data_IF_179670827087
#
_entry.id   IF_179670827087
#
_cell.length_a   1.000
_cell.length_b   1.000
_cell.length_c   1.000
_cell.angle_alpha   90.00
_cell.angle_beta   90.00
_cell.angle_gamma   90.00
#
_symmetry.space_group_name_H-M   'P 1'
#
loop_
_entity.id
_entity.type
_entity.pdbx_description
1 polymer ?
#
# COMPACT_ATOMS: atom_id res chain seq x y z
N UNK A 1 -6.52 -15.75 -17.17
CA UNK A 1 -5.88 -16.44 -15.61
C UNK A 1 -7.28 -15.53 -14.86
N UNK A 2 -7.67 -16.68 -14.00
CA UNK A 2 -8.82 -15.92 -12.99
C UNK A 2 -7.89 -15.92 -11.83
N UNK A 3 -8.69 -14.35 -11.49
CA UNK A 3 -8.00 -13.97 -9.98
C UNK A 3 -9.02 -13.47 -9.10
N UNK A 4 -9.07 -12.98 -7.51
CA UNK A 4 -10.06 -12.12 -6.97
C UNK A 4 -9.31 -11.19 -5.95
N UNK A 5 -9.47 -10.40 -5.74
CA UNK A 5 -8.83 -9.30 -4.79
C UNK A 5 -10.08 -9.56 -3.71
N UNK A 6 -9.24 -9.91 -2.49
CA UNK A 6 -9.99 -9.64 -1.10
C UNK A 6 -9.62 -8.90 0.12
N UNK A 7 -9.88 -8.67 0.93
CA UNK A 7 -9.36 -8.50 2.33
C UNK A 7 -8.53 -9.31 2.57
N UNK A 8 -7.52 -9.17 2.97
CA UNK A 8 -6.98 -10.28 3.99
C UNK A 8 -7.59 -10.90 5.42
N UNK A 9 -7.00 -12.09 5.55
CA UNK A 9 -7.19 -12.53 6.97
C UNK A 9 -6.23 -12.64 7.81
N UNK A 10 -6.13 -13.06 8.94
CA UNK A 10 -4.90 -13.41 9.74
C UNK A 10 -4.15 -14.61 8.94
N UNK A 11 -4.73 -15.56 8.40
CA UNK A 11 -4.10 -16.67 7.66
C UNK A 11 -3.24 -15.88 6.26
N UNK A 12 -3.48 -15.05 5.86
CA UNK A 12 -2.62 -14.41 4.67
C UNK A 12 -1.38 -13.96 5.54
N UNK A 13 -0.78 -13.70 6.56
CA UNK A 13 0.12 -12.69 6.76
C UNK A 13 1.39 -13.17 6.62
N UNK A 14 2.08 -14.73 6.84
CA UNK A 14 3.03 -15.40 6.02
C UNK A 14 3.27 -14.68 4.69
N UNK A 15 2.35 -14.69 4.18
CA UNK A 15 2.54 -14.67 2.20
C UNK A 15 2.89 -13.31 1.90
N UNK A 16 2.03 -12.55 2.85
CA UNK A 16 1.74 -11.03 2.83
C UNK A 16 3.26 -10.50 3.11
N UNK A 17 3.93 -10.76 4.05
CA UNK A 17 5.10 -10.74 4.91
C UNK A 17 6.34 -10.85 3.63
N UNK A 18 6.02 -12.01 3.63
CA UNK A 18 6.97 -12.54 1.59
C UNK A 18 6.80 -11.81 0.42
N UNK A 19 6.00 -11.35 0.25
CA UNK A 19 5.52 -10.29 -0.88
C UNK A 19 5.95 -8.85 -0.39
N UNK A 20 6.18 -8.77 0.60
CA UNK A 20 6.23 -6.76 1.56
C UNK A 20 8.02 -7.50 0.95
N UNK A 21 8.71 -8.25 1.34
CA UNK A 21 10.11 -8.09 1.16
C UNK A 21 10.48 -8.69 -0.26
N UNK A 22 9.79 -9.16 -0.83
CA UNK A 22 10.34 -9.55 -2.73
C UNK A 22 9.99 -8.14 -3.20
N UNK A 23 8.88 -6.99 -2.89
CA UNK A 23 9.19 -5.61 -3.03
C UNK A 23 10.29 -5.05 -2.89
N UNK A 24 10.14 -5.21 -1.26
CA UNK A 24 11.60 -4.42 -0.45
C UNK A 24 12.95 -4.74 -1.66
N UNK A 25 12.85 -5.74 -2.18
CA UNK A 25 14.41 -6.28 -2.95
C UNK A 25 14.09 -5.69 -4.44
N UNK A 26 12.87 -5.67 -4.85
CA UNK A 26 12.76 -5.22 -6.09
C UNK A 26 12.84 -3.51 -5.74
N UNK A 27 12.86 -3.13 -5.09
CA UNK A 27 12.89 -1.50 -4.32
C UNK A 27 14.45 -1.10 -4.43
N UNK A 28 15.29 -2.12 -4.24
CA UNK A 28 16.45 -1.98 -3.70
C UNK A 28 16.73 -2.01 -2.00
N UNK A 29 15.46 -1.98 -1.38
CA UNK A 29 15.43 -1.27 0.26
C UNK A 29 15.41 -2.89 1.12
N UNK A 30 16.07 -3.93 0.73
CA UNK A 30 15.69 -4.94 1.35
C UNK A 30 16.06 -4.85 3.20
N UNK A 31 17.41 -3.59 3.53
CA UNK A 31 18.01 -3.83 4.29
C UNK A 31 16.87 -2.70 5.04
N UNK A 32 16.13 -2.45 4.95
CA UNK A 32 15.33 -1.62 5.96
C UNK A 32 14.31 -2.31 6.08
N UNK A 33 13.84 -3.64 6.11
CA UNK A 33 12.99 -4.33 6.56
C UNK A 33 13.32 -5.23 7.66
N UNK A 34 12.59 -5.00 9.01
CA UNK A 34 12.93 -4.66 10.35
C UNK A 34 11.96 -5.58 11.00
N UNK A 35 10.87 -5.86 10.48
CA UNK A 35 9.48 -6.60 10.73
C UNK A 35 9.88 -7.80 11.48
N UNK A 36 9.03 -8.22 12.48
CA UNK A 36 8.61 -9.93 12.25
C UNK A 36 7.09 -9.71 11.76
N UNK A 37 7.01 -10.83 11.67
CA UNK A 37 5.57 -11.52 11.04
C UNK A 37 4.68 -10.92 11.88
N UNK A 38 5.08 -11.42 13.24
CA UNK A 38 4.04 -11.25 14.42
C UNK A 38 3.57 -9.80 14.57
N UNK A 39 4.50 -8.80 14.40
CA UNK A 39 4.85 -7.28 14.46
C UNK A 39 4.10 -6.94 13.56
N UNK A 40 3.94 -7.19 12.21
CA UNK A 40 2.97 -7.07 11.38
C UNK A 40 1.56 -7.26 11.43
N UNK A 41 1.52 -8.96 11.37
CA UNK A 41 0.02 -8.94 12.26
C UNK A 41 -0.60 -8.02 13.22
N UNK A 42 0.13 -8.04 14.08
CA UNK A 42 -0.02 -6.85 15.65
C UNK A 42 -1.16 -5.94 15.01
N UNK A 43 0.11 -5.06 14.18
CA UNK A 43 -0.44 -3.69 13.35
C UNK A 43 -1.45 -3.79 12.52
N UNK A 44 -1.22 -4.94 11.88
CA UNK A 44 -2.73 -4.86 10.82
C UNK A 44 -4.11 -5.53 11.71
N UNK A 45 -4.15 -6.44 12.63
CA UNK A 45 -5.29 -6.79 12.86
C UNK A 45 -5.69 -6.42 14.27
N UNK A 46 -4.93 -6.06 15.24
CA UNK A 46 -5.03 -5.82 16.53
C UNK A 46 -5.08 -4.16 16.73
N UNK A 47 -4.50 -3.59 16.03
CA UNK A 47 -3.71 -1.77 16.38
C UNK A 47 -4.66 -1.20 15.40
N UNK A 48 -4.81 -1.76 14.63
CA UNK A 48 -5.54 -1.55 13.07
C UNK A 48 -5.16 0.20 12.52
N UNK A 49 -3.78 -0.43 12.59
CA UNK A 49 -2.96 0.42 11.32
C UNK A 49 -3.15 1.20 10.59
N UNK A 50 -2.94 -0.34 9.84
CA UNK A 50 -3.32 -0.48 8.40
C UNK A 50 -4.37 -1.40 8.13
N UNK A 51 -5.32 -1.59 6.70
CA UNK A 51 -5.71 -2.95 6.42
C UNK A 51 -4.93 -3.42 4.73
N UNK A 52 -5.38 -4.35 4.93
CA UNK A 52 -4.67 -5.31 3.71
C UNK A 52 -5.56 -6.25 2.94
N UNK A 53 -4.99 -6.10 1.60
CA UNK A 53 -5.79 -6.47 0.48
C UNK A 53 -4.69 -8.01 0.16
N UNK A 54 -5.38 -9.18 -0.47
CA UNK A 54 -4.32 -9.67 -1.30
C UNK A 54 -4.96 -9.93 -2.50
N UNK A 55 -4.19 -10.17 -3.86
CA UNK A 55 -4.79 -10.52 -5.26
C UNK A 55 -4.74 -12.59 -5.08
N UNK A 56 -5.45 -13.48 -5.22
CA UNK A 56 -5.95 -14.69 -5.08
C UNK A 56 -5.95 -15.34 -6.50
N UNK A 57 -5.32 -16.20 -7.06
CA UNK A 57 -5.25 -17.05 -7.98
C UNK A 57 -5.61 -18.47 -7.64
N UNK A 58 -5.99 -19.40 -7.81
CA UNK A 58 -5.84 -20.73 -7.62
C UNK A 58 -5.38 -21.36 -6.44
N UNK A 59 -5.99 -20.67 -5.07
CA UNK A 59 -6.07 -20.62 -4.03
C UNK A 59 -4.47 -20.11 -3.18
N UNK A 60 -3.84 -19.36 -4.14
CA UNK A 60 -2.23 -19.12 -3.80
C UNK A 60 -2.41 -17.36 -3.99
N UNK A 61 -2.11 -16.57 -2.60
CA UNK A 61 -1.96 -15.07 -2.76
C UNK A 61 -0.20 -15.15 -3.74
N UNK A 62 -0.88 -14.05 -4.98
CA UNK A 62 -0.06 -13.47 -6.11
C UNK A 62 0.26 -12.33 -6.04
N UNK A 63 -0.36 -11.67 -4.90
CA UNK A 63 0.13 -10.04 -5.12
C UNK A 63 -0.32 -9.68 -3.64
N UNK A 64 -0.68 -8.23 -3.46
CA UNK A 64 -0.93 -7.39 -1.99
C UNK A 64 -1.03 -6.19 -2.40
N UNK A 65 -1.89 -5.17 -1.02
CA UNK A 65 -1.76 -3.86 -0.96
C UNK A 65 -2.26 -3.75 0.04
N UNK A 66 -1.29 -2.58 0.84
CA UNK A 66 -1.19 -2.43 2.30
C UNK A 66 -2.09 -0.72 2.45
N UNK A 67 -3.23 -0.39 3.04
CA UNK A 67 -3.84 1.11 3.16
C UNK A 67 -4.38 1.17 4.29
N UNK A 68 -4.32 2.85 4.60
CA UNK A 68 -4.74 3.09 5.98
C UNK A 68 -5.49 4.83 5.07
N UNK A 69 -6.22 4.79 6.23
CA UNK A 69 -7.08 6.18 6.22
C UNK A 69 -6.59 7.31 6.33
N UNK A 70 -6.79 8.41 5.51
CA UNK A 70 -6.35 9.68 5.60
C UNK A 70 -7.33 11.08 6.18
N UNK A 71 -7.03 11.89 5.88
CA UNK A 71 -8.35 13.02 6.50
C UNK A 71 -8.06 14.42 5.67
N UNK A 72 -8.75 14.48 5.20
CA UNK A 72 -8.62 15.80 4.66
C UNK A 72 -9.08 17.02 5.39
N UNK A 73 -8.68 18.25 6.12
CA UNK A 73 -9.24 19.44 6.82
C UNK A 73 -10.05 20.30 5.87
N UNK A 74 -9.74 20.36 4.65
CA UNK A 74 -10.41 21.50 3.98
C UNK A 74 -11.82 20.80 3.02
N UNK A 75 -11.85 19.36 2.84
CA UNK A 75 -12.86 18.76 2.49
C UNK A 75 -13.78 18.33 4.05
N UNK A 76 -13.01 18.22 4.93
CA UNK A 76 -13.58 17.41 5.85
C UNK A 76 -14.09 15.88 6.26
N UNK A 77 -13.47 15.46 4.99
CA UNK A 77 -13.80 13.71 4.78
C UNK A 77 -12.68 13.18 4.92
N UNK A 78 -12.42 11.92 4.77
CA UNK A 78 -11.25 10.49 4.59
C UNK A 78 -11.07 10.28 3.11
N UNK A 79 -10.07 9.80 3.59
CA UNK A 79 -8.84 9.42 2.07
C UNK A 79 -8.54 8.05 2.35
N UNK A 80 -8.29 7.40 1.17
CA UNK A 80 -7.34 6.34 1.30
C UNK A 80 -5.69 6.71 1.13
N UNK A 81 -4.86 6.30 1.90
CA UNK A 81 -3.01 5.77 1.36
C UNK A 81 -3.11 4.72 1.18
N UNK A 82 -2.77 4.64 -0.50
CA UNK A 82 -1.97 3.08 -0.69
C UNK A 82 -0.64 3.01 -0.18
N UNK A 83 -0.03 2.55 0.93
CA UNK A 83 1.47 2.44 1.26
C UNK A 83 1.81 1.42 0.25
N UNK A 84 1.73 0.09 -0.13
CA UNK A 84 2.24 -0.78 -0.71
C UNK A 84 0.93 -1.64 -1.82
N UNK A 85 1.34 -1.36 -3.03
CA UNK A 85 0.98 -2.52 -4.11
C UNK A 85 2.30 -3.02 -4.63
N UNK A 86 1.93 -4.66 -4.58
CA UNK A 86 2.80 -5.49 -5.21
C UNK A 86 1.83 -6.48 -6.15
N UNK A 87 2.61 -7.29 -7.44
CA UNK A 87 1.91 -8.28 -8.11
C UNK A 87 3.56 -9.52 -7.95
N UNK A 88 3.54 -10.76 -7.79
CA UNK A 88 4.72 -11.27 -8.20
C UNK A 88 4.35 -10.98 -9.88
N UNK A 89 6.00 -10.89 -9.98
CA UNK A 89 6.55 -10.53 -12.11
C UNK A 89 6.02 -10.97 -12.78
N UNK A 90 5.61 -12.80 -12.60
CA UNK A 90 5.22 -13.51 -13.48
C UNK A 90 3.96 -13.69 -13.88
N UNK A 91 2.95 -12.23 -12.95
CA UNK A 91 1.47 -12.29 -12.99
C UNK A 91 1.02 -11.11 -13.37
N UNK A 92 2.18 -9.97 -13.23
CA UNK A 92 2.12 -8.78 -14.11
C UNK A 92 1.21 -8.95 -15.61
N UNK A 93 0.99 -7.60 -15.86
CA UNK A 93 0.73 -7.10 -17.28
C UNK A 93 -1.19 -7.78 -17.37
N UNK A 94 -1.60 -8.16 -16.26
CA UNK A 94 -2.65 -8.98 -16.32
C UNK A 94 -4.20 -8.34 -15.51
N UNK A 95 -3.73 -7.23 -15.50
CA UNK A 95 -4.83 -6.25 -15.39
C UNK A 95 -5.07 -6.35 -13.39
N UNK A 96 -4.41 -7.05 -12.84
CA UNK A 96 -4.27 -7.11 -11.23
C UNK A 96 -3.66 -6.27 -10.34
N UNK A 97 -3.49 -5.08 -10.89
CA UNK A 97 -2.93 -3.63 -10.35
C UNK A 97 -3.89 -3.14 -10.69
N UNK A 98 -4.59 -3.19 -11.78
CA UNK A 98 -5.78 -2.11 -12.31
C UNK A 98 -7.14 -2.47 -11.38
N UNK A 99 -7.05 -4.07 -10.90
CA UNK A 99 -8.24 -4.64 -10.36
C UNK A 99 -8.09 -4.15 -9.06
N UNK A 100 -6.83 -3.84 -8.24
CA UNK A 100 -6.47 -3.33 -6.78
C UNK A 100 -7.13 -1.95 -7.10
N UNK A 101 -6.55 -1.11 -7.77
CA UNK A 101 -6.87 0.33 -7.98
C UNK A 101 -8.59 0.25 -7.90
N UNK A 102 -9.27 -0.50 -8.38
CA UNK A 102 -10.89 -0.61 -9.07
C UNK A 102 -11.30 -0.69 -7.55
N UNK A 103 -10.68 -1.87 -6.34
CA UNK A 103 -11.02 -2.30 -5.25
C UNK A 103 -11.24 -1.17 -4.61
N UNK A 104 -9.74 -0.36 -4.34
CA UNK A 104 -9.79 0.97 -3.13
C UNK A 104 -10.49 1.74 -3.51
N UNK A 105 -10.93 2.03 -5.36
CA UNK A 105 -11.77 3.38 -5.08
C UNK A 105 -13.51 2.84 -5.12
N UNK A 106 -13.75 1.21 -4.54
CA UNK A 106 -15.51 0.96 -4.80
C UNK A 106 -15.12 1.45 -3.02
N UNK A 107 -14.33 1.05 -2.18
CA UNK A 107 -14.21 1.60 -0.59
C UNK A 107 -14.28 2.57 -0.54
N UNK A 108 -13.74 3.54 -1.22
CA UNK A 108 -13.81 5.23 -1.46
C UNK A 108 -15.17 5.55 -2.00
N UNK A 109 -15.92 5.28 -2.67
CA UNK A 109 -16.74 5.32 -3.26
C UNK A 109 -18.29 4.81 -1.79
N UNK A 110 -18.09 3.49 -1.55
CA UNK A 110 -18.81 3.03 -0.82
C UNK A 110 -19.09 3.39 1.02
N UNK A 111 -17.74 4.48 1.38
CA UNK A 111 -17.40 5.32 2.46
C UNK A 111 -17.39 6.22 2.40
N UNK A 112 -17.49 7.43 0.83
CA UNK A 112 -17.82 8.29 0.58
C UNK A 112 -16.22 9.50 1.20
N UNK A 113 -15.23 8.72 0.85
CA UNK A 113 -13.99 8.90 1.22
C UNK A 113 -13.54 9.83 -0.45
N UNK A 114 -13.13 10.87 -0.18
CA UNK A 114 -12.51 11.56 -1.73
C UNK A 114 -11.18 11.81 -2.36
N UNK A 115 -10.75 10.95 -1.73
CA UNK A 115 -9.15 10.91 -1.86
C UNK A 115 -8.36 8.95 -2.27
N UNK A 116 -7.56 8.69 -3.07
CA UNK A 116 -6.77 7.63 -2.90
C UNK A 116 -5.23 8.17 -3.85
N UNK A 117 -4.40 8.27 -2.67
CA UNK A 117 -3.60 8.85 -2.80
C UNK A 117 -2.38 7.64 -2.30
N UNK A 118 -1.22 7.71 -3.14
CA UNK A 118 0.13 7.06 -2.87
C UNK A 118 1.69 7.85 -3.03
N UNK A 119 2.93 7.21 -2.93
CA UNK A 119 3.91 7.39 -3.48
C UNK A 119 4.45 6.33 -4.51
N UNK A 120 5.33 6.77 -5.47
CA UNK A 120 6.29 5.92 -6.29
C UNK A 120 7.75 6.48 -6.30
N UNK A 121 8.50 5.75 -5.94
CA UNK A 121 9.76 5.98 -6.23
C UNK A 121 9.97 6.70 -8.12
N UNK A 122 10.59 7.89 -7.91
CA UNK A 122 10.92 8.60 -9.26
C UNK A 122 11.91 7.55 -10.61
N UNK A 123 12.51 6.74 -9.90
CA UNK A 123 13.01 6.04 -10.83
C UNK A 123 12.43 4.54 -11.98
N UNK A 124 11.26 4.59 -10.86
CA UNK A 124 9.92 3.43 -11.47
C UNK A 124 8.87 3.88 -12.61
N UNK A 125 9.33 3.69 -13.43
CA UNK A 125 9.01 4.33 -14.87
C UNK A 125 7.82 3.55 -15.62
N UNK A 126 7.63 2.27 -15.09
CA UNK A 126 6.91 1.78 -15.61
C UNK A 126 5.30 1.48 -14.68
N UNK A 127 5.48 2.35 -13.67
CA UNK A 127 4.46 2.55 -12.45
C UNK A 127 4.09 3.33 -12.45
N UNK A 128 5.09 4.53 -13.13
CA UNK A 128 4.28 5.98 -12.82
C UNK A 128 4.08 6.08 -14.47
N UNK A 129 3.98 5.39 -15.42
CA UNK A 129 3.15 5.31 -16.63
C UNK A 129 1.97 4.92 -16.58
N UNK A 130 1.82 3.41 -15.56
CA UNK A 130 0.63 2.87 -15.47
C UNK A 130 -0.30 3.76 -14.55
N UNK A 131 0.02 4.30 -13.70
CA UNK A 131 -0.31 5.34 -12.82
C UNK A 131 -1.04 6.46 -13.24
N UNK A 132 -0.48 7.13 -14.29
CA UNK A 132 -0.77 8.50 -15.36
C UNK A 132 -2.05 7.95 -16.48
N UNK A 133 -2.16 6.51 -16.59
CA UNK A 133 -2.61 5.86 -17.56
C UNK A 133 -4.30 5.74 -16.98
N UNK A 134 -4.75 5.70 -15.41
CA UNK A 134 -5.70 5.69 -14.77
C UNK A 134 -6.28 7.58 -14.10
N UNK A 135 -5.11 8.47 -14.82
CA UNK A 135 -5.60 9.58 -14.63
C UNK A 135 -5.17 10.16 -12.70
N UNK A 136 -4.51 9.41 -12.61
CA UNK A 136 -3.61 10.41 -11.61
C UNK A 136 -2.27 11.28 -12.04
N UNK A 137 -2.64 12.18 -10.81
CA UNK A 137 -2.06 13.53 -11.07
C UNK A 137 -0.88 13.45 -9.84
N UNK A 138 0.78 13.97 -10.30
CA UNK A 138 2.09 13.68 -9.35
C UNK A 138 1.83 14.98 -8.27
N UNK A 139 1.65 15.26 -7.72
CA UNK A 139 1.07 16.25 -6.43
C UNK A 139 2.46 16.92 -5.70
N UNK A 140 3.67 16.20 -5.61
CA UNK A 140 4.58 16.38 -5.31
C UNK A 140 5.49 18.20 -5.49
N UNK A 141 5.13 18.72 -6.62
CA UNK A 141 5.66 19.97 -7.54
C UNK A 141 5.92 20.89 -6.21
N UNK A 142 4.17 21.18 -5.53
CA UNK A 142 4.05 22.14 -4.94
C UNK A 142 4.13 21.85 -2.75
N UNK A 143 4.98 20.23 -2.96
CA UNK A 143 4.69 20.31 -1.34
C UNK A 143 6.02 19.05 -1.10
N UNK A 144 6.34 19.26 0.10
CA UNK A 144 7.21 18.47 0.63
C UNK A 144 7.16 17.78 1.88
N UNK A 145 7.60 16.23 1.86
CA UNK A 145 7.17 15.34 2.69
C UNK A 145 8.55 16.02 3.76
N UNK A 146 7.73 15.96 5.00
CA UNK A 146 8.80 15.72 6.23
C UNK A 146 8.74 13.84 6.80
N UNK A 147 9.93 13.83 7.24
CA UNK A 147 9.93 12.61 8.10
C UNK A 147 10.43 13.10 9.37
N UNK A 148 10.41 12.50 10.98
CA UNK A 148 10.80 12.37 11.82
C UNK A 148 11.02 11.15 12.34
N UNK A 149 11.92 9.98 13.12
CA UNK A 149 11.78 9.12 13.04
C UNK A 149 13.43 8.41 13.91
N UNK A 150 13.14 7.61 14.63
CA UNK A 150 14.34 7.35 15.33
C UNK A 150 15.02 8.25 17.07
N UNK A 151 15.82 8.25 17.02
CA UNK A 151 16.07 9.19 17.78
C UNK A 151 15.73 10.70 18.10
N UNK A 152 15.51 11.42 16.65
CA UNK A 152 15.06 12.52 16.63
C UNK A 152 13.63 12.70 17.16
N UNK A 153 12.75 11.56 16.76
CA UNK A 153 11.29 11.76 17.45
C UNK A 153 11.47 11.49 18.86
N UNK A 154 12.53 10.54 19.44
CA UNK A 154 12.67 10.43 20.97
C UNK A 154 13.24 11.70 21.62
N UNK A 155 13.95 12.92 20.92
CA UNK A 155 14.63 14.03 21.49
C UNK A 155 13.43 14.89 21.16
N UNK A 156 12.12 14.75 20.57
CA UNK A 156 10.89 15.95 20.63
C UNK A 156 10.35 15.32 21.30
N UNK A 157 10.17 14.28 22.13
CA UNK A 157 9.22 13.99 23.47
C UNK A 157 10.43 14.65 24.62
N UNK A 158 11.24 14.91 24.81
CA UNK A 158 12.03 15.24 25.84
C UNK A 158 12.44 16.73 25.48
N UNK A 159 12.03 17.54 24.61
CA UNK A 159 11.79 18.89 24.59
C UNK A 159 10.93 20.01 25.74
#
# INVERSE_FOLDING_TARGET
MKFQIRKATEGDIDVICELVRELASYEKMSDQVTFTNEIFADSIFNKNHAKALVCESDGRAIGYAIYFYTFSTFLGLGGIYLEDIYVKKEFRNQGIGKAFFKFLAQICKDENLKRLEWCCLNWNEPSIKFYESMGAKNQSLEWRTYRLDGENLEKLVNL
#
